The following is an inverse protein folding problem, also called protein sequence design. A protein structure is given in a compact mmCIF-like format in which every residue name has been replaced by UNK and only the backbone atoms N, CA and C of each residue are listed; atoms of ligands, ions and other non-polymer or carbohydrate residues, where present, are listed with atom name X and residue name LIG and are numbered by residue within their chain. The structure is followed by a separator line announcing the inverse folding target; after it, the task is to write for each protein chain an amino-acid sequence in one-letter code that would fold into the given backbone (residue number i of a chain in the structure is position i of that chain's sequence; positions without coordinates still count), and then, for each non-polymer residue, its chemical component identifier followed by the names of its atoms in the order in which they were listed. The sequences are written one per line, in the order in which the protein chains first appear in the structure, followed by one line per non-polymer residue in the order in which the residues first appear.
data_IF_085095777485
#
_entry.id   IF_085095777485
#
_cell.length_a   1.000
_cell.length_b   1.000
_cell.length_c   1.000
_cell.angle_alpha   90.00
_cell.angle_beta   90.00
_cell.angle_gamma   90.00
#
_symmetry.space_group_name_H-M   'P 1'
#
loop_
_entity.id
_entity.type
_entity.pdbx_description
1 polymer ?
#
# COMPACT_ATOMS: atom_id res chain seq x y z
N UNK A 1 -15.80 0.45 -5.77
CA UNK A 1 -14.84 0.42 -6.06
C UNK A 1 -14.15 -0.03 -7.21
N UNK A 2 -13.93 -1.12 -7.43
CA UNK A 2 -13.34 -1.73 -8.38
C UNK A 2 -14.09 -1.74 -9.70
N UNK A 3 -15.39 -1.94 -9.08
CA UNK A 3 -16.45 -2.34 -10.91
C UNK A 3 -17.12 -1.14 -10.73
N UNK A 4 -17.37 -0.23 -10.30
CA UNK A 4 -17.69 1.25 -10.44
C UNK A 4 -16.61 1.56 -11.66
N UNK A 5 -15.21 1.67 -11.48
CA UNK A 5 -14.25 1.61 -12.83
C UNK A 5 -14.27 0.47 -13.87
N UNK A 6 -13.64 -0.25 -13.45
CA UNK A 6 -13.66 -1.31 -14.20
C UNK A 6 -14.79 -1.66 -15.08
N UNK A 7 -16.08 -1.75 -14.60
CA UNK A 7 -17.27 -2.79 -15.63
C UNK A 7 -18.42 -1.20 -15.17
N UNK A 8 -18.43 0.02 -15.69
CA UNK A 8 -19.36 1.01 -14.94
C UNK A 8 -20.73 0.58 -15.35
N UNK A 9 -21.01 0.22 -16.19
CA UNK A 9 -22.12 -0.41 -17.06
C UNK A 9 -23.23 -1.45 -16.15
N UNK A 10 -22.68 -2.26 -15.00
CA UNK A 10 -22.69 -2.80 -14.14
C UNK A 10 -22.91 -2.30 -12.73
N UNK A 11 -22.53 -0.70 -12.87
CA UNK A 11 -22.43 -0.29 -11.27
C UNK A 11 -23.95 0.78 -11.13
N UNK A 12 -24.34 1.03 -10.26
CA UNK A 12 -24.50 0.34 -8.78
C UNK A 12 -24.97 -1.36 -9.32
N UNK A 13 -24.95 -1.85 -8.31
CA UNK A 13 -24.80 -3.45 -8.35
C UNK A 13 -25.61 -3.50 -7.36
N UNK A 14 -26.41 -5.10 -8.27
CA UNK A 14 -27.37 -5.97 -7.08
C UNK A 14 -26.69 -6.73 -5.86
N UNK A 15 -27.53 -7.46 -5.02
CA UNK A 15 -26.90 -8.14 -3.77
C UNK A 15 -26.23 -9.63 -4.68
N UNK A 16 -26.97 -10.21 -5.95
CA UNK A 16 -26.29 -11.59 -6.62
C UNK A 16 -25.03 -11.11 -6.70
N UNK A 17 -24.97 -9.60 -8.21
CA UNK A 17 -23.62 -9.25 -8.67
C UNK A 17 -22.59 -8.73 -7.78
N UNK A 18 -22.97 -8.57 -6.20
CA UNK A 18 -21.90 -8.15 -5.28
C UNK A 18 -21.55 -9.76 -4.88
N UNK A 19 -22.30 -10.71 -4.51
CA UNK A 19 -21.85 -12.37 -4.16
C UNK A 19 -20.69 -12.91 -5.47
N UNK A 20 -21.46 -12.41 -6.81
CA UNK A 20 -20.36 -12.88 -7.53
C UNK A 20 -19.24 -12.35 -7.73
N UNK A 21 -19.24 -10.60 -7.72
CA UNK A 21 -17.74 -9.99 -7.86
C UNK A 21 -16.97 -10.28 -6.26
N UNK A 22 -17.33 -10.75 -5.45
CA UNK A 22 -16.68 -11.53 -3.95
C UNK A 22 -16.24 -12.31 -4.52
N UNK A 23 -16.65 -13.04 -4.72
CA UNK A 23 -16.43 -14.79 -5.02
C UNK A 23 -15.25 -14.96 -6.29
N UNK A 24 -15.39 -13.83 -6.59
CA UNK A 24 -14.26 -14.11 -8.42
C UNK A 24 -12.90 -15.02 -8.04
N UNK A 25 -12.55 -15.80 -9.18
CA UNK A 25 -11.71 -16.39 -8.75
C UNK A 25 -9.56 -15.47 -9.33
N UNK A 26 -9.81 -14.86 -9.82
CA UNK A 26 -9.23 -13.45 -10.78
C UNK A 26 -9.28 -12.26 -9.83
N UNK A 27 -7.91 -11.82 -9.42
CA UNK A 27 -7.76 -10.29 -8.63
C UNK A 27 -8.65 -10.57 -7.44
N UNK A 28 -8.32 -11.73 -6.67
CA UNK A 28 -8.93 -11.73 -5.14
C UNK A 28 -7.23 -12.44 -4.69
N UNK A 29 -7.61 -11.94 -3.20
CA UNK A 29 -6.00 -12.69 -2.39
C UNK A 29 -6.37 -12.43 -0.92
N UNK A 30 -6.69 -13.17 -0.37
CA UNK A 30 -7.16 -15.02 -0.93
C UNK A 30 -8.80 -14.94 -1.82
N UNK A 31 -8.76 -15.84 -2.82
CA UNK A 31 -10.08 -16.31 -3.14
C UNK A 31 -10.67 -16.64 -2.20
N UNK A 32 -12.16 -15.96 -2.00
CA UNK A 32 -13.50 -16.36 -0.92
C UNK A 32 -14.31 -17.09 -1.70
N UNK A 33 -15.44 -17.70 -0.94
CA UNK A 33 -16.75 -18.05 -1.18
C UNK A 33 -18.17 -17.98 -0.10
N UNK A 34 -18.24 -16.32 0.13
CA UNK A 34 -18.88 -16.28 0.07
C UNK A 34 -20.67 -16.19 -0.11
N UNK A 35 -21.17 -16.47 1.12
CA UNK A 35 -22.63 -16.60 0.84
C UNK A 35 -23.99 -15.28 0.72
N UNK A 36 -24.76 -15.00 0.13
CA UNK A 36 -25.30 -14.33 -0.01
C UNK A 36 -25.94 -13.51 1.13
N UNK A 37 -25.86 -14.43 2.73
CA UNK A 37 -26.29 -14.23 4.03
C UNK A 37 -24.95 -12.93 4.35
N UNK A 38 -24.01 -13.87 4.22
CA UNK A 38 -22.57 -12.89 4.58
C UNK A 38 -22.28 -11.20 4.30
N UNK A 39 -22.67 -12.04 2.44
CA UNK A 39 -22.75 -10.26 1.67
C UNK A 39 -23.68 -8.93 2.27
N UNK A 40 -25.32 -9.79 2.47
CA UNK A 40 -25.99 -9.13 2.74
C UNK A 40 -25.34 -8.43 4.06
N UNK A 41 -25.34 -9.10 5.17
CA UNK A 41 -25.04 -8.24 6.50
C UNK A 41 -23.55 -7.93 6.27
N UNK A 42 -22.66 -7.45 5.66
CA UNK A 42 -22.08 -6.78 5.56
C UNK A 42 -22.19 -5.43 4.89
N UNK A 43 -23.37 -5.57 3.90
CA UNK A 43 -23.37 -4.25 3.64
C UNK A 43 -24.29 -3.28 4.63
N UNK A 44 -25.24 -4.28 5.62
CA UNK A 44 -25.87 -3.52 6.44
C UNK A 44 -24.99 -2.88 6.95
N UNK A 45 -23.87 -3.77 8.17
CA UNK A 45 -23.09 -2.65 8.34
C UNK A 45 -22.45 -1.74 8.04
N UNK A 46 -21.71 -1.79 6.14
CA UNK A 46 -21.09 -0.68 5.84
C UNK A 46 -22.66 0.27 5.40
N UNK A 47 -23.42 0.35 5.28
CA UNK A 47 -25.10 1.21 5.19
C UNK A 47 -24.67 2.31 7.07
N UNK A 48 -24.54 1.33 8.03
CA UNK A 48 -25.12 1.72 8.97
C UNK A 48 -23.45 2.98 9.34
N UNK A 49 -22.76 2.18 8.82
CA UNK A 49 -21.19 3.11 8.98
C UNK A 49 -21.43 4.49 7.50
N UNK A 50 -22.26 4.52 6.62
CA UNK A 50 -22.51 5.72 5.52
C UNK A 50 -21.56 5.06 4.74
N UNK A 51 -20.96 4.11 4.33
CA UNK A 51 -19.82 3.53 3.49
C UNK A 51 -20.73 3.22 2.23
N UNK A 52 -21.86 2.92 1.93
CA UNK A 52 -22.34 2.39 1.40
C UNK A 52 -24.41 3.02 1.00
N UNK A 53 -24.55 3.15 -0.46
CA UNK A 53 -26.03 3.62 -0.33
C UNK A 53 -27.04 2.41 -0.70
N UNK A 54 -28.02 2.55 -0.92
CA UNK A 54 -28.96 1.75 -1.36
C UNK A 54 -29.95 2.52 -2.35
N UNK A 55 -29.61 2.20 -3.70
CA UNK A 55 -30.13 3.10 -4.67
C UNK A 55 -31.08 2.03 -5.28
N UNK A 56 -32.50 3.09 -5.17
CA UNK A 56 -33.55 2.09 -5.81
C UNK A 56 -33.86 3.03 -6.89
N UNK A 57 -34.15 2.45 -8.21
CA UNK A 57 -34.24 3.39 -9.76
C UNK A 57 -35.95 3.65 -9.95
N UNK A 58 -36.46 4.20 -10.15
CA UNK A 58 -37.99 4.21 -10.57
C UNK A 58 -38.06 3.16 -11.53
N UNK A 59 -38.70 2.20 -11.31
CA UNK A 59 -39.52 0.64 -12.31
C UNK A 59 -38.31 -0.02 -12.34
N UNK A 60 -37.08 0.11 -11.52
CA UNK A 60 -36.56 -0.92 -10.64
C UNK A 60 -36.97 -1.99 -10.16
N UNK A 61 -37.08 -3.23 -9.95
CA UNK A 61 -37.68 -3.85 -8.68
C UNK A 61 -36.43 -4.43 -7.85
N UNK A 62 -35.13 -4.43 -8.30
CA UNK A 62 -34.12 -5.10 -7.45
C UNK A 62 -32.99 -3.94 -7.12
N UNK A 63 -33.08 -3.86 -5.79
CA UNK A 63 -32.19 -3.05 -4.96
C UNK A 63 -30.42 -2.96 -5.37
N UNK A 64 -30.17 -1.93 -5.79
CA UNK A 64 -28.82 -1.90 -6.19
C UNK A 64 -28.36 -1.28 -5.14
N UNK A 65 -26.77 -1.30 -4.87
CA UNK A 65 -25.60 -0.87 -4.11
C UNK A 65 -24.96 -0.05 -4.81
N UNK A 66 -24.32 0.87 -3.75
CA UNK A 66 -23.34 1.98 -4.76
C UNK A 66 -22.30 1.86 -3.36
N UNK A 67 -21.39 2.64 -3.49
CA UNK A 67 -20.41 2.86 -1.87
C UNK A 67 -20.00 4.47 -2.45
N UNK A 68 -19.94 5.03 -0.63
CA UNK A 68 -18.98 6.58 -0.89
C UNK A 68 -18.07 5.88 -0.24
N UNK A 69 -17.29 5.61 0.11
CA UNK A 69 -15.89 5.26 0.41
C UNK A 69 -14.83 6.82 0.11
N UNK A 70 -14.97 6.98 -1.16
CA UNK A 70 -13.99 7.89 -1.32
C UNK A 70 -14.28 9.34 -1.13
N UNK A 71 -15.94 9.50 -0.90
CA UNK A 71 -16.30 10.47 -0.56
C UNK A 71 -15.69 11.13 1.21
N UNK A 72 -16.12 9.61 1.59
CA UNK A 72 -15.81 9.23 2.87
C UNK A 72 -14.68 9.97 3.53
N UNK A 73 -13.83 9.22 2.91
CA UNK A 73 -12.36 9.36 3.51
C UNK A 73 -12.03 10.45 2.24
N UNK A 74 -12.28 11.17 1.88
CA UNK A 74 -11.52 12.08 0.54
C UNK A 74 -10.43 11.80 -0.04
N UNK A 75 -10.91 10.28 -0.78
CA UNK A 75 -9.81 10.24 -1.76
C UNK A 75 -10.17 10.51 -3.22
N UNK A 76 -8.74 10.55 -3.83
CA UNK A 76 -8.93 11.03 -5.22
C UNK A 76 -9.04 9.34 -6.15
N UNK A 77 -8.60 9.65 -7.07
CA UNK A 77 -8.77 8.11 -8.35
C UNK A 77 -7.42 7.40 -7.99
N UNK A 78 -6.85 8.19 -7.45
CA UNK A 78 -4.87 7.35 -7.35
C UNK A 78 -4.94 6.50 -6.12
N UNK A 79 -5.45 7.44 -5.26
CA UNK A 79 -5.63 7.04 -3.87
C UNK A 79 -6.83 5.58 -3.78
N UNK A 80 -7.45 5.97 -4.22
CA UNK A 80 -8.71 4.90 -4.21
C UNK A 80 -8.71 3.61 -5.18
N UNK A 81 -7.78 4.09 -6.17
CA UNK A 81 -6.82 2.42 -6.86
C UNK A 81 -6.20 1.46 -6.07
N UNK A 82 -5.37 2.40 -5.34
CA UNK A 82 -4.27 1.75 -4.46
C UNK A 82 -5.04 0.96 -3.13
N UNK A 83 -5.72 2.01 -2.75
CA UNK A 83 -6.66 1.46 -1.44
C UNK A 83 -7.95 0.05 -1.86
N UNK A 84 -8.18 0.06 -3.26
CA UNK A 84 -8.97 -0.99 -3.54
C UNK A 84 -8.07 -2.25 -3.90
N UNK A 85 -6.65 -2.16 -4.22
CA UNK A 85 -6.45 -3.51 -4.71
C UNK A 85 -5.75 -3.71 -3.40
N UNK A 86 -4.87 -2.97 -2.82
CA UNK A 86 -4.68 -3.24 -0.98
C UNK A 86 -6.03 -4.07 -0.41
N UNK A 87 -7.12 -3.62 -0.41
CA UNK A 87 -8.25 -4.44 0.11
C UNK A 87 -8.36 -5.93 -0.60
N UNK A 88 -8.35 -6.41 -1.78
CA UNK A 88 -8.97 -6.90 -2.57
C UNK A 88 -7.87 -8.28 -2.57
N UNK A 89 -6.50 -7.71 -2.24
CA UNK A 89 -5.30 -8.83 -2.61
C UNK A 89 -4.54 -8.73 -1.31
N UNK A 90 -4.95 -7.98 -0.16
CA UNK A 90 -3.82 -7.59 0.73
C UNK A 90 -2.71 -7.11 0.48
N UNK A 91 -1.64 -7.15 1.53
CA UNK A 91 -0.30 -6.57 1.47
C UNK A 91 0.64 -6.73 0.09
N UNK A 92 1.24 -5.49 -0.25
CA UNK A 92 1.60 -5.93 -1.84
C UNK A 92 3.03 -4.81 -1.97
N UNK A 93 3.99 -4.99 -1.94
CA UNK A 93 4.97 -4.07 -2.73
C UNK A 93 4.71 -2.75 -3.82
N UNK A 94 5.09 -2.00 -3.59
CA UNK A 94 5.23 0.01 -4.72
C UNK A 94 5.08 -1.08 -6.07
N UNK A 95 5.87 -2.09 -6.74
CA UNK A 95 6.13 -2.55 -8.11
C UNK A 95 4.53 -3.17 -7.96
N UNK A 96 4.31 -4.17 -7.29
CA UNK A 96 2.68 -4.97 -7.63
C UNK A 96 1.63 -3.89 -7.29
N UNK A 97 1.46 -3.08 -6.84
CA UNK A 97 0.56 -1.28 -6.54
C UNK A 97 0.41 -0.83 -7.94
N UNK A 98 1.63 -0.63 -8.37
CA UNK A 98 2.05 0.32 -9.68
C UNK A 98 1.57 -0.74 -11.00
N UNK A 99 1.78 -2.21 -10.95
CA UNK A 99 1.36 -2.82 -12.50
C UNK A 99 -0.29 -3.46 -12.09
N UNK A 100 -1.00 -3.29 -10.71
CA UNK A 100 -2.23 -4.10 -10.76
C UNK A 100 -3.34 -2.92 -10.56
N UNK A 101 -2.96 -1.70 -10.51
CA UNK A 101 -4.17 -0.38 -10.62
C UNK A 101 -3.76 0.00 -11.62
N UNK A 102 -3.21 -0.36 -13.18
CA UNK A 102 -3.00 -0.33 -13.82
C UNK A 102 -5.11 0.14 -14.46
N UNK A 103 -5.72 -1.18 -14.16
CA UNK A 103 -7.17 -1.46 -14.77
C UNK A 103 -8.07 -0.24 -14.33
N UNK A 104 -7.54 0.70 -13.16
CA UNK A 104 -8.12 1.63 -12.40
C UNK A 104 -7.39 3.13 -13.00
N UNK A 105 -6.49 2.84 -12.46
CA UNK A 105 -5.71 4.08 -12.82
C UNK A 105 -3.67 4.09 -13.53
N UNK A 106 -3.71 3.99 -13.79
CA UNK A 106 -2.03 4.30 -14.99
C UNK A 106 -1.64 5.20 -13.63
N UNK A 107 -0.24 4.67 -13.09
CA UNK A 107 1.35 5.52 -12.76
C UNK A 107 2.02 5.04 -13.43
N UNK A 108 2.64 5.99 -14.04
CA UNK A 108 4.00 6.04 -14.64
C UNK A 108 5.13 5.39 -14.02
N UNK A 109 5.34 5.75 -12.95
CA UNK A 109 6.07 5.49 -11.77
C UNK A 109 6.17 5.11 -10.55
N UNK A 110 6.80 4.01 -9.65
CA UNK A 110 6.78 3.33 -8.90
C UNK A 110 7.05 4.66 -7.51
N UNK A 111 7.44 5.77 -7.53
CA UNK A 111 7.53 6.74 -6.57
C UNK A 111 6.70 7.38 -6.55
N UNK A 112 5.29 7.59 -7.81
CA UNK A 112 4.32 7.97 -7.96
C UNK A 112 3.32 7.31 -6.82
N UNK A 113 3.26 5.90 -6.61
CA UNK A 113 2.69 4.84 -5.64
C UNK A 113 2.81 5.23 -4.61
N UNK A 114 4.34 5.67 -3.84
CA UNK A 114 4.78 5.69 -2.82
C UNK A 114 4.31 7.28 -2.52
N UNK A 115 4.76 8.32 -2.61
CA UNK A 115 4.11 9.72 -2.89
C UNK A 115 2.51 9.68 -2.30
N UNK A 116 1.65 8.54 -2.98
CA UNK A 116 0.35 8.56 -2.52
C UNK A 116 0.01 8.32 -1.49
N UNK A 117 0.77 6.87 -1.35
CA UNK A 117 0.74 5.90 -0.08
C UNK A 117 1.34 7.36 1.34
N UNK A 118 2.31 8.07 1.05
CA UNK A 118 2.85 8.65 2.24
C UNK A 118 1.77 9.76 2.58
N UNK A 119 0.96 10.14 1.58
CA UNK A 119 0.06 11.23 2.25
C UNK A 119 -1.37 10.56 2.97
N UNK A 120 -1.02 9.42 3.05
CA UNK A 120 -2.51 8.57 3.83
C UNK A 120 -1.87 7.49 4.58
N UNK A 121 -1.36 7.97 6.16
CA UNK A 121 -0.19 6.90 7.20
C UNK A 121 -1.61 6.55 7.90
N UNK A 122 -2.84 7.34 7.84
CA UNK A 122 -3.64 6.85 8.25
C UNK A 122 -4.73 5.50 7.70
N UNK A 123 -4.76 5.54 6.84
CA UNK A 123 -5.32 4.22 6.00
C UNK A 123 -4.06 3.06 5.35
N UNK A 124 -3.11 3.55 4.99
CA UNK A 124 -1.63 2.55 4.56
C UNK A 124 -0.65 2.77 5.86
N UNK A 125 -0.25 1.28 5.73
CA UNK A 125 0.71 1.23 6.61
C UNK A 125 1.98 0.40 5.95
N UNK A 126 3.38 0.73 6.18
CA UNK A 126 4.30 -0.11 5.23
C UNK A 126 4.46 -1.20 6.46
N UNK A 127 4.96 -2.34 6.08
CA UNK A 127 5.02 -3.70 7.00
C UNK A 127 6.22 -4.24 6.60
N UNK A 128 6.72 -4.55 7.69
CA UNK A 128 8.45 -5.73 7.17
C UNK A 128 8.13 -6.22 6.41
N UNK A 129 9.63 -6.57 6.05
CA UNK A 129 10.02 -7.48 5.19
C UNK A 129 9.78 -9.22 5.44
N UNK A 130 9.26 -9.66 4.74
CA UNK A 130 8.98 -11.39 4.89
C UNK A 130 10.27 -12.25 4.91
N UNK A 131 10.43 -13.12 6.06
CA UNK A 131 11.69 -13.70 5.17
C UNK A 131 11.90 -14.09 3.82
N UNK A 132 13.24 -13.66 3.26
CA UNK A 132 13.05 -14.20 1.83
C UNK A 132 12.88 -13.43 0.54
N UNK A 133 12.10 -11.87 1.40
CA UNK A 133 11.23 -11.09 0.44
C UNK A 133 12.48 -9.79 0.65
N UNK A 134 12.90 -9.15 -1.30
CA UNK A 134 13.83 -8.17 -1.05
C UNK A 134 13.15 -6.47 -0.75
N UNK A 135 11.44 -6.74 -0.89
CA UNK A 135 11.26 -5.35 -0.78
C UNK A 135 10.09 -5.29 0.43
N UNK A 136 9.77 -4.33 0.94
CA UNK A 136 8.82 -3.89 1.86
C UNK A 136 7.24 -3.91 1.07
N UNK A 137 6.21 -4.50 2.11
CA UNK A 137 4.90 -4.82 1.37
C UNK A 137 4.16 -3.22 1.87
N UNK A 138 3.29 -2.81 1.86
CA UNK A 138 1.90 -2.13 2.19
C UNK A 138 0.40 -2.85 2.42
N UNK A 139 0.39 -2.30 3.42
CA UNK A 139 -1.20 -2.76 3.99
C UNK A 139 -2.03 -1.74 4.08
N UNK A 140 -3.36 -1.73 3.66
CA UNK A 140 -4.48 -1.20 4.43
C UNK A 140 -4.57 -1.48 6.16
N UNK A 141 -5.09 0.06 6.42
CA UNK A 141 -5.85 0.04 8.25
C UNK A 141 -7.42 -0.37 8.36
N UNK A 142 -7.78 -0.29 6.99
CA UNK A 142 -9.41 0.16 7.23
C UNK A 142 -9.99 -1.50 7.96
N UNK A 143 -9.68 -2.65 8.26
CA UNK A 143 -9.66 -3.87 8.85
C UNK A 143 -8.77 -4.11 10.66
N UNK A 144 -8.24 -3.19 10.72
CA UNK A 144 -7.54 -2.78 11.83
C UNK A 144 -5.67 -3.29 11.18
N UNK A 145 -5.09 -2.84 11.72
CA UNK A 145 -3.42 -3.11 12.29
C UNK A 145 -3.26 -4.92 11.54
N UNK A 146 -2.39 -5.29 10.53
CA UNK A 146 -2.16 -6.71 9.97
C UNK A 146 -1.46 -7.12 11.02
N UNK A 147 -2.00 -8.46 10.98
CA UNK A 147 -1.96 -9.52 12.42
C UNK A 147 -0.12 -9.96 12.00
N UNK A 148 0.67 -9.30 11.48
CA UNK A 148 2.58 -9.51 11.26
C UNK A 148 2.81 -8.22 10.55
N UNK A 149 2.72 -6.91 12.08
CA UNK A 149 3.35 -6.01 11.47
C UNK A 149 4.30 -5.62 12.84
N UNK A 150 5.62 -6.58 12.76
CA UNK A 150 6.74 -5.98 13.12
C UNK A 150 6.31 -4.68 12.37
N UNK A 151 5.99 -3.44 12.72
CA UNK A 151 6.07 -2.25 12.45
C UNK A 151 7.56 -2.01 12.34
N UNK A 152 8.47 -2.19 11.48
CA UNK A 152 9.89 -1.55 11.30
C UNK A 152 9.45 -0.19 12.13
N UNK A 153 9.63 0.76 12.91
CA UNK A 153 9.83 1.78 12.84
C UNK A 153 11.04 2.34 12.44
N UNK A 154 11.18 2.42 10.85
CA UNK A 154 12.23 3.12 10.85
C UNK A 154 12.77 4.00 12.09
N UNK A 155 13.95 3.98 12.43
CA UNK A 155 14.77 4.73 13.08
C UNK A 155 14.94 5.93 12.72
N UNK A 156 13.85 7.09 12.91
CA UNK A 156 13.36 8.52 12.18
C UNK A 156 14.56 8.84 11.40
N UNK A 157 14.49 8.85 10.77
CA UNK A 157 15.67 9.19 9.56
C UNK A 157 16.81 10.45 10.30
N UNK A 158 17.45 9.70 10.19
CA UNK A 158 18.36 11.55 11.19
C UNK A 158 17.90 12.56 10.17
N UNK A 159 17.33 13.98 11.25
CA UNK A 159 18.16 15.06 10.05
C UNK A 159 18.46 15.50 9.12
N UNK A 160 18.06 15.52 8.28
CA UNK A 160 19.20 15.98 6.96
C UNK A 160 20.75 16.19 7.55
N UNK A 161 20.82 17.27 8.58
CA UNK A 161 22.24 17.59 9.13
C UNK A 161 22.56 16.68 9.54
N UNK A 162 21.65 15.68 10.51
CA UNK A 162 22.50 14.73 11.34
C UNK A 162 23.21 13.62 10.35
N UNK A 163 22.63 13.38 9.25
CA UNK A 163 23.34 12.38 8.04
C UNK A 163 24.78 13.34 7.11
N UNK A 164 25.07 14.45 6.84
CA UNK A 164 25.62 15.11 6.82
C UNK A 164 27.05 15.22 8.27
N UNK A 165 26.78 15.32 9.24
CA UNK A 165 27.68 15.44 10.25
C UNK A 165 28.22 13.88 10.29
N UNK A 166 27.58 13.09 10.07
CA UNK A 166 28.18 11.41 10.56
C UNK A 166 28.84 11.24 9.67
N UNK A 167 28.77 11.28 8.13
CA UNK A 167 29.25 11.32 7.01
C UNK A 167 30.62 12.12 7.26
N UNK A 168 30.80 13.43 7.47
CA UNK A 168 31.64 14.39 7.86
C UNK A 168 32.71 13.17 8.70
N UNK A 169 32.28 13.42 9.88
CA UNK A 169 33.02 12.53 10.77
C UNK A 169 33.94 10.90 10.39
N UNK A 170 33.13 10.45 9.68
CA UNK A 170 33.33 9.00 8.88
C UNK A 170 34.72 9.13 7.87
N UNK A 171 34.16 10.41 6.96
CA UNK A 171 35.66 10.98 6.08
C UNK A 171 36.69 10.95 6.84
N UNK A 172 36.62 12.06 7.98
CA UNK A 172 38.03 12.83 8.69
C UNK A 172 38.68 11.69 9.24
N UNK A 173 37.82 10.11 9.78
CA UNK A 173 38.31 9.03 10.51
C UNK A 173 39.14 8.39 8.95
N UNK A 174 38.44 7.97 8.32
CA UNK A 174 39.34 7.12 7.33
C UNK A 174 40.47 7.53 6.25
N UNK A 175 40.64 9.35 6.13
CA UNK A 175 41.45 10.27 6.17
C UNK A 175 42.70 9.98 7.35
N UNK A 176 42.48 9.81 8.77
CA UNK A 176 43.18 9.70 9.78
C UNK A 176 43.70 8.14 9.30
N UNK A 177 43.18 7.13 9.49
CA UNK A 177 43.32 5.48 8.45
C UNK A 177 44.59 6.20 7.61
N UNK A 178 44.45 6.09 6.79
CA UNK A 178 44.67 6.81 5.16
C UNK A 178 46.15 7.24 5.32
N UNK A 179 46.52 8.46 6.18
CA UNK A 179 47.43 9.09 7.02
C UNK A 179 48.31 8.07 7.69
N UNK A 180 48.07 6.95 8.51
CA UNK A 180 48.99 6.17 9.41
C UNK A 180 49.73 5.34 8.61
N UNK A 181 48.83 4.71 7.85
CA UNK A 181 48.70 3.56 6.47
C UNK A 181 50.04 4.08 5.48
N UNK A 182 50.27 5.50 4.89
CA UNK A 182 51.27 5.87 4.13
C UNK A 182 52.48 6.14 5.17
N UNK A 183 52.24 6.60 6.16
CA UNK A 183 53.20 6.74 7.33
C UNK A 183 54.35 5.16 7.55
N UNK A 184 53.31 4.00 8.01
CA UNK A 184 53.71 2.44 7.88
C UNK A 184 53.97 2.39 7.01
N UNK A 185 54.07 2.79 5.25
CA UNK A 185 54.29 2.21 4.36
C UNK A 185 55.97 2.57 4.12
N UNK A 186 55.65 3.92 4.42
CA UNK A 186 57.12 4.71 4.13
C UNK A 186 58.16 4.31 5.17
N UNK A 187 57.85 3.99 6.70
CA UNK A 187 58.87 3.06 7.27
C UNK A 187 58.89 1.79 7.03
N UNK A 188 58.24 0.91 6.57
CA UNK A 188 58.36 -0.35 5.83
C UNK A 188 59.27 -0.34 5.06
N UNK A 189 59.26 0.80 4.01
CA UNK A 189 59.95 0.78 2.59
C UNK A 189 61.47 1.03 2.94
N UNK A 190 61.65 1.99 4.36
CA UNK A 190 62.88 2.62 4.43
C UNK A 190 63.38 1.46 5.47
N UNK A 191 63.27 0.33 5.86
CA UNK A 191 64.09 -0.84 6.44
C UNK A 191 64.31 -2.04 4.83
N UNK A 192 64.12 -1.33 3.69
CA UNK A 192 64.67 -2.39 2.69
C UNK A 192 65.20 -1.71 1.79
N UNK A 193 66.10 -0.31 2.08
CA UNK A 193 66.96 0.59 1.10
C UNK A 193 68.32 0.78 2.00
#
# INVERSE_FOLDING_TARGET
MEKEVTTPEYYPMSLNALVNACNQKSNRDPVVHYDEETVEHALETLREKGLVLMISGAGSRVQKYGHRIAEKLNLGRRESAILCELMIRGPQTLGELRNRCDRMHHFDEVTEVETVIERHPELIVKIGRRPGEKEARYAHLLSGAPAAVETIAEPAAPARGDRVGALEAEVAQLREEVEELKRQFTRFREQFE
#
